data_IF_643771100969
#
_entry.id   IF_643771100969
#
_cell.length_a   1.000
_cell.length_b   1.000
_cell.length_c   1.000
_cell.angle_alpha   90.00
_cell.angle_beta   90.00
_cell.angle_gamma   90.00
#
_symmetry.space_group_name_H-M   'P 1'
#
loop_
_entity.id
_entity.type
_entity.pdbx_description
1 polymer ?
#
# COMPACT_ATOMS: atom_id res chain seq x y z
N UNK A 1 -12.11 5.10 11.62
CA UNK A 1 -11.47 5.13 10.23
C UNK A 1 -10.80 3.42 10.56
N UNK A 2 -11.24 2.67 9.56
CA UNK A 2 -10.45 1.35 10.04
C UNK A 2 -8.94 1.50 9.19
N UNK A 3 -7.99 1.14 9.45
CA UNK A 3 -6.55 1.11 9.43
C UNK A 3 -5.46 -0.37 9.20
N UNK A 4 -5.52 -0.49 7.63
CA UNK A 4 -5.17 -2.00 7.48
C UNK A 4 -3.47 -1.64 7.15
N UNK A 5 -3.46 -2.85 8.12
CA UNK A 5 -1.74 -3.19 7.59
C UNK A 5 -0.80 -2.76 6.68
N UNK A 6 0.06 -2.49 6.32
CA UNK A 6 0.49 -1.65 5.05
C UNK A 6 -0.27 -0.99 4.48
N UNK A 7 -1.03 -0.39 4.98
CA UNK A 7 -1.63 0.98 4.51
C UNK A 7 -0.58 2.31 4.41
N UNK A 8 0.01 2.94 3.08
CA UNK A 8 0.34 3.91 2.85
C UNK A 8 -0.77 5.06 2.70
N UNK A 9 -0.72 6.24 3.81
CA UNK A 9 -1.53 7.30 3.16
C UNK A 9 -0.62 8.06 3.36
N UNK A 10 -0.92 9.45 2.47
CA UNK A 10 -0.52 10.60 1.68
C UNK A 10 -1.39 11.85 2.23
N UNK A 11 -1.04 12.89 3.01
CA UNK A 11 -1.81 13.53 3.49
C UNK A 11 -1.02 15.04 2.48
N UNK A 12 -1.38 15.60 1.83
CA UNK A 12 -0.95 17.13 1.35
C UNK A 12 -2.36 17.71 1.65
N UNK A 13 -1.72 18.56 1.75
CA UNK A 13 -2.59 20.12 1.83
C UNK A 13 -1.98 20.88 0.74
N UNK A 14 -3.32 21.21 -0.03
CA UNK A 14 -3.15 22.96 -0.58
C UNK A 14 -3.09 24.22 0.00
N UNK A 15 -2.57 24.87 -0.67
CA UNK A 15 -2.46 26.39 -0.17
C UNK A 15 -3.53 26.80 0.81
N UNK A 16 -4.87 26.92 0.37
CA UNK A 16 -5.50 26.90 0.55
C UNK A 16 -6.18 26.16 2.32
N UNK A 17 -5.84 24.95 2.16
CA UNK A 17 -5.85 24.29 3.36
C UNK A 17 -5.02 24.10 4.67
N UNK A 18 -4.18 25.35 4.55
CA UNK A 18 -2.95 25.43 5.46
C UNK A 18 -3.26 26.20 6.51
N UNK A 19 -4.45 27.10 6.51
CA UNK A 19 -4.80 28.24 6.92
C UNK A 19 -5.68 27.87 7.97
N UNK A 20 -5.15 28.52 9.13
CA UNK A 20 -5.73 28.39 10.44
C UNK A 20 -7.46 29.00 10.51
N UNK A 21 -8.14 27.93 10.64
CA UNK A 21 -9.66 28.63 10.66
C UNK A 21 -9.74 29.08 12.38
N UNK A 22 -10.21 30.77 12.89
CA UNK A 22 -10.56 31.12 13.52
C UNK A 22 -11.64 30.36 14.64
N UNK A 23 -11.51 29.67 16.11
CA UNK A 23 -12.07 28.95 16.93
C UNK A 23 -11.97 27.22 16.40
N UNK A 24 -11.02 27.08 15.18
CA UNK A 24 -10.39 25.93 14.97
C UNK A 24 -9.86 25.08 15.54
N UNK A 25 -9.67 23.75 14.99
CA UNK A 25 -9.00 22.78 15.90
C UNK A 25 -7.52 22.84 16.38
N UNK A 26 -7.12 22.30 17.25
CA UNK A 26 -5.97 22.39 17.78
C UNK A 26 -5.44 21.24 18.10
N UNK A 27 -4.44 21.05 18.54
CA UNK A 27 -3.46 20.21 19.76
C UNK A 27 -2.95 20.46 20.68
N UNK A 28 -3.28 20.02 22.24
CA UNK A 28 -3.55 20.82 23.51
C UNK A 28 -1.99 19.24 23.49
N UNK A 29 -0.54 19.85 24.10
CA UNK A 29 0.32 19.28 24.74
C UNK A 29 -0.55 19.06 26.48
N UNK A 30 0.99 18.17 26.51
CA UNK A 30 0.50 17.95 28.18
C UNK A 30 0.51 18.23 29.12
N UNK A 31 1.28 19.55 28.81
CA UNK A 31 1.40 21.25 29.92
C UNK A 31 0.05 21.74 29.45
N UNK A 32 -0.77 21.72 28.32
CA UNK A 32 -1.81 22.38 28.57
C UNK A 32 -1.87 23.41 27.56
N UNK A 33 -0.59 23.88 26.72
CA UNK A 33 -0.60 24.50 25.67
C UNK A 33 -1.20 24.15 24.77
N UNK A 34 -2.13 25.30 23.86
CA UNK A 34 -2.88 25.01 22.81
C UNK A 34 -2.11 25.46 21.33
N UNK A 35 -1.79 24.63 20.46
CA UNK A 35 -1.69 24.79 19.20
C UNK A 35 -2.46 24.56 18.18
N UNK A 36 -2.86 25.85 17.64
CA UNK A 36 -4.07 25.74 16.31
C UNK A 36 -3.40 25.39 15.30
N UNK A 37 -3.87 24.31 14.49
CA UNK A 37 -3.48 23.59 13.49
C UNK A 37 -4.66 23.72 12.92
N UNK A 38 -4.46 23.44 11.29
CA UNK A 38 -5.18 23.80 9.91
C UNK A 38 -6.25 22.57 10.27
N UNK A 39 -7.24 22.39 9.69
CA UNK A 39 -8.32 21.19 9.92
C UNK A 39 -7.68 20.17 9.44
N UNK A 40 -7.35 20.02 8.83
CA UNK A 40 -6.69 18.69 7.64
C UNK A 40 -5.51 18.42 8.23
N UNK A 41 -5.15 19.31 9.51
CA UNK A 41 -4.21 18.05 9.77
C UNK A 41 -4.29 17.00 10.80
N UNK A 42 -5.51 17.65 11.38
CA UNK A 42 -6.53 16.38 12.56
C UNK A 42 -6.66 15.17 11.84
N UNK A 43 -6.76 15.13 10.54
CA UNK A 43 -7.34 13.80 9.42
C UNK A 43 -5.78 13.09 10.18
N UNK A 44 -4.95 13.58 9.34
CA UNK A 44 -3.75 12.77 9.27
C UNK A 44 -3.11 12.45 11.13
N UNK A 45 -3.50 13.51 11.77
CA UNK A 45 -3.25 12.76 13.13
C UNK A 45 -4.19 12.01 13.83
N UNK A 46 -5.22 11.89 13.09
CA UNK A 46 -6.27 10.54 13.74
C UNK A 46 -6.05 9.29 12.61
N UNK A 47 -5.55 9.44 11.62
CA UNK A 47 -5.09 7.93 10.87
C UNK A 47 -3.47 7.71 12.07
N UNK A 48 -2.68 8.55 12.04
CA UNK A 48 -1.57 7.78 13.42
C UNK A 48 -2.25 7.30 14.04
N UNK A 49 -2.87 8.11 15.01
CA UNK A 49 -3.61 7.59 15.97
C UNK A 49 -4.40 6.51 16.20
N UNK A 50 -4.90 5.97 15.28
CA UNK A 50 -5.70 5.24 15.02
C UNK A 50 -4.85 4.00 14.71
N UNK A 51 -3.63 4.15 14.15
CA UNK A 51 -3.14 2.96 13.58
C UNK A 51 -2.07 2.82 14.95
N UNK A 52 -1.60 3.27 15.66
CA UNK A 52 -0.88 3.31 16.70
C UNK A 52 -2.05 2.67 18.36
N UNK A 53 -3.17 2.89 18.22
CA UNK A 53 -3.93 2.53 19.13
C UNK A 53 -4.34 0.95 18.98
N UNK A 54 -3.91 0.64 17.44
CA UNK A 54 -4.43 -1.12 17.08
C UNK A 54 -3.58 -1.89 17.31
N UNK A 55 -2.44 -1.23 17.88
CA UNK A 55 -0.81 -1.95 17.88
C UNK A 55 0.14 -1.55 16.94
N UNK A 56 -0.04 -1.27 15.48
CA UNK A 56 0.22 -0.90 14.34
C UNK A 56 1.72 0.06 14.44
N UNK A 57 2.95 0.01 14.07
CA UNK A 57 3.73 0.59 13.63
C UNK A 57 3.89 1.75 13.00
N UNK A 58 3.82 3.08 13.17
CA UNK A 58 3.56 4.13 12.07
C UNK A 58 5.15 4.59 11.91
N UNK A 59 5.28 4.70 10.49
CA UNK A 59 6.45 5.85 10.04
C UNK A 59 5.71 7.28 9.42
N UNK A 60 6.16 7.91 9.85
CA UNK A 60 5.87 9.44 9.07
C UNK A 60 7.02 10.49 8.55
N UNK A 61 6.39 10.29 7.08
CA UNK A 61 8.38 10.80 6.32
C UNK A 61 7.24 12.26 5.96
N UNK A 62 8.27 13.13 5.64
CA UNK A 62 7.91 14.69 5.17
C UNK A 62 8.49 14.58 3.79
N UNK A 63 7.40 15.06 2.62
CA UNK A 63 7.62 14.99 1.68
C UNK A 63 7.38 15.83 0.77
N UNK A 64 8.11 16.51 -0.45
CA UNK A 64 8.35 17.84 -1.14
C UNK A 64 7.02 17.59 -2.13
N UNK A 65 6.50 18.90 -2.26
CA UNK A 65 5.37 19.02 -3.68
C UNK A 65 5.57 18.53 -4.92
N UNK A 66 6.79 18.44 -5.14
CA UNK A 66 7.93 18.21 -6.27
C UNK A 66 8.57 16.88 -6.13
N UNK A 67 8.65 15.84 -6.06
CA UNK A 67 9.57 14.57 -5.92
C UNK A 67 9.78 13.90 -7.14
N UNK A 68 11.17 13.87 -7.75
CA UNK A 68 11.53 12.69 -8.46
C UNK A 68 10.42 11.63 -8.70
N UNK A 69 10.27 11.14 -9.72
CA UNK A 69 9.30 10.31 -10.23
C UNK A 69 9.69 8.77 -9.11
N UNK A 70 10.71 8.46 -9.06
CA UNK A 70 10.85 7.15 -7.96
C UNK A 70 10.35 7.46 -6.50
N UNK A 71 10.36 8.85 -6.21
CA UNK A 71 10.25 8.93 -4.61
C UNK A 71 8.42 9.54 -5.09
N UNK A 72 7.92 9.82 -5.87
CA UNK A 72 6.54 10.03 -6.56
C UNK A 72 6.01 8.69 -6.63
N UNK A 73 6.34 7.45 -7.03
CA UNK A 73 6.30 6.19 -7.33
C UNK A 73 5.89 5.47 -5.84
N UNK A 74 6.71 5.44 -4.83
CA UNK A 74 6.89 5.06 -3.62
C UNK A 74 5.77 5.75 -2.59
N UNK A 75 6.00 7.17 -3.35
CA UNK A 75 4.58 7.85 -2.26
C UNK A 75 3.35 7.45 -2.57
N UNK A 76 2.98 6.51 -4.12
CA UNK A 76 1.68 6.58 -4.54
C UNK A 76 1.40 4.56 -3.75
N UNK A 77 2.53 4.09 -3.33
CA UNK A 77 2.41 3.06 -3.52
C UNK A 77 2.66 1.82 -4.98
N UNK A 78 2.99 2.69 -6.06
CA UNK A 78 3.44 2.37 -7.19
C UNK A 78 4.88 1.43 -7.59
N UNK A 79 4.45 0.69 -8.12
CA UNK A 79 6.21 0.41 -8.78
C UNK A 79 7.10 1.52 -9.53
N UNK A 80 8.25 1.72 -9.67
CA UNK A 80 8.68 3.51 -10.74
C UNK A 80 8.59 2.72 -11.78
N UNK A 81 8.84 1.56 -12.86
CA UNK A 81 8.14 1.46 -14.43
C UNK A 81 7.08 1.51 -14.69
N UNK A 82 5.87 1.52 -13.48
CA UNK A 82 4.76 1.75 -13.76
C UNK A 82 4.74 3.03 -14.38
N UNK A 83 4.54 3.93 -12.93
CA UNK A 83 4.58 5.10 -13.09
C UNK A 83 5.11 6.23 -14.29
N UNK A 84 6.48 5.67 -14.42
CA UNK A 84 7.45 6.16 -15.61
C UNK A 84 6.52 5.54 -17.06
N UNK A 85 5.94 4.11 -17.24
CA UNK A 85 5.11 4.37 -18.22
C UNK A 85 4.08 5.08 -18.37
N UNK A 86 3.15 4.93 -17.07
CA UNK A 86 2.09 6.55 -17.45
C UNK A 86 2.41 7.85 -17.69
N UNK A 87 3.85 8.12 -17.12
CA UNK A 87 4.07 9.71 -17.96
C UNK A 87 4.32 9.73 -19.14
N UNK A 88 5.56 8.07 -19.58
CA UNK A 88 5.68 8.01 -21.08
C UNK A 88 4.28 8.39 -22.13
N UNK A 89 3.10 7.76 -21.59
CA UNK A 89 2.00 7.70 -22.47
C UNK A 89 1.06 9.03 -22.26
N UNK A 90 1.76 10.06 -21.44
CA UNK A 90 1.04 11.01 -21.37
C UNK A 90 0.08 11.56 -20.48
N UNK A 91 -0.28 10.10 -19.67
CA UNK A 91 -1.25 9.57 -18.31
C UNK A 91 -0.90 10.87 -17.40
N UNK A 92 0.31 11.17 -17.07
CA UNK A 92 0.90 11.50 -15.77
C UNK A 92 1.87 12.90 -16.28
N UNK A 93 1.56 13.83 -15.74
CA UNK A 93 2.06 15.24 -16.13
C UNK A 93 3.73 15.48 -15.56
N UNK A 94 4.60 15.23 -16.92
CA UNK A 94 6.04 15.59 -15.51
C UNK A 94 7.11 16.29 -16.03
N UNK A 95 7.83 16.95 -15.49
CA UNK A 95 8.98 18.44 -15.87
C UNK A 95 10.57 17.25 -15.54
N UNK A 96 10.72 17.38 -17.14
CA UNK A 96 12.12 16.78 -16.86
C UNK A 96 13.33 17.78 -17.07
N UNK A 97 14.29 17.41 -15.82
CA UNK A 97 15.40 18.28 -16.27
C UNK A 97 16.96 17.65 -15.75
N UNK A 98 17.66 17.91 -17.23
CA UNK A 98 19.12 16.97 -17.57
C UNK A 98 18.99 15.58 -17.05
N UNK A 99 18.34 15.48 -16.13
CA UNK A 99 18.51 13.44 -15.65
C UNK A 99 17.68 13.35 -14.66
N UNK A 100 16.59 13.89 -14.40
CA UNK A 100 15.51 13.65 -13.35
C UNK A 100 14.33 14.00 -13.41
N UNK A 101 12.89 13.48 -14.00
CA UNK A 101 11.89 13.06 -13.76
C UNK A 101 11.12 13.98 -13.12
N UNK A 102 10.32 15.12 -12.85
CA UNK A 102 9.69 15.32 -11.45
C UNK A 102 8.31 15.77 -11.76
N UNK A 103 7.69 15.20 -10.80
CA UNK A 103 6.74 14.83 -10.25
C UNK A 103 5.52 15.24 -9.33
N UNK A 104 4.59 16.51 -10.22
CA UNK A 104 4.07 17.05 -8.49
C UNK A 104 3.61 16.44 -7.74
N UNK A 105 3.36 15.92 -6.77
CA UNK A 105 2.48 15.27 -5.42
C UNK A 105 1.69 15.05 -5.77
N UNK A 106 0.96 15.87 -5.99
CA UNK A 106 -1.02 16.64 -6.31
C UNK A 106 -1.06 15.42 -7.65
N UNK A 107 -0.43 15.73 -8.83
CA UNK A 107 -1.11 15.34 -9.67
C UNK A 107 -0.88 13.46 -10.14
N UNK A 108 0.54 13.09 -9.20
CA UNK A 108 0.43 11.35 -8.62
C UNK A 108 -0.65 11.57 -7.70
N UNK A 109 -0.75 11.91 -6.46
CA UNK A 109 -1.96 11.36 -5.51
C UNK A 109 -3.89 11.48 -6.81
N UNK A 110 -3.79 12.40 -7.19
CA UNK A 110 -5.19 12.74 -7.96
C UNK A 110 -4.96 11.39 -9.44
N UNK A 111 -3.75 11.16 -9.57
CA UNK A 111 -3.53 9.89 -10.73
C UNK A 111 -4.24 8.42 -10.02
N UNK A 112 -3.30 8.13 -9.15
CA UNK A 112 -3.81 7.17 -8.31
C UNK A 112 -5.01 7.45 -7.46
N UNK A 113 -5.62 7.95 -7.31
CA UNK A 113 -7.73 8.31 -7.02
C UNK A 113 -8.15 7.76 -8.39
N UNK A 114 -7.84 8.19 -9.14
CA UNK A 114 -8.41 8.37 -11.05
C UNK A 114 -8.31 6.73 -11.15
N UNK A 115 -7.29 5.94 -10.68
CA UNK A 115 -6.96 4.37 -11.57
C UNK A 115 -7.90 3.74 -10.03
N UNK A 116 -7.60 3.71 -9.38
CA UNK A 116 -8.45 3.04 -8.02
C UNK A 116 -10.35 3.54 -8.27
N UNK A 117 -10.98 4.34 -9.01
CA UNK A 117 -12.02 4.33 -9.13
C UNK A 117 -12.35 3.70 -10.48
N UNK A 118 -11.65 4.04 -11.46
CA UNK A 118 -11.75 2.60 -12.56
C UNK A 118 -11.88 1.89 -12.17
N UNK A 119 -10.86 0.97 -11.60
CA UNK A 119 -11.07 -0.12 -11.17
C UNK A 119 -12.00 -1.05 -10.54
N UNK A 120 -12.57 -0.12 -9.50
CA UNK A 120 -14.33 -0.62 -8.80
C UNK A 120 -14.75 0.23 -9.88
N UNK A 121 -15.21 0.82 -10.43
CA UNK A 121 -16.20 0.72 -11.80
C UNK A 121 -16.21 -0.40 -12.33
N UNK A 122 -15.08 -0.86 -13.06
CA UNK A 122 -14.73 -2.27 -14.03
C UNK A 122 -15.60 -3.42 -13.03
N UNK A 123 -15.53 -3.62 -11.59
CA UNK A 123 -15.41 -4.42 -11.03
C UNK A 123 -17.35 -4.46 -10.85
N UNK A 124 -17.29 -3.31 -10.57
CA UNK A 124 -19.17 -3.47 -10.12
C UNK A 124 -19.71 -3.56 -11.26
N UNK A 125 -19.21 -3.23 -12.48
CA UNK A 125 -20.00 -3.72 -13.47
C UNK A 125 -19.97 -4.85 -13.99
N UNK A 126 -18.38 -5.83 -13.47
CA UNK A 126 -18.44 -7.61 -14.07
C UNK A 126 -19.30 -8.30 -12.53
N UNK A 127 -19.42 -7.79 -11.57
CA UNK A 127 -20.65 -8.39 -10.34
C UNK A 127 -22.20 -7.79 -11.07
N UNK A 128 -22.45 -6.58 -11.79
CA UNK A 128 -23.66 -6.26 -12.35
C UNK A 128 -24.15 -7.44 -13.34
N UNK A 129 -23.20 -7.83 -14.13
CA UNK A 129 -23.10 -8.57 -15.37
C UNK A 129 -23.46 -10.03 -14.63
N UNK A 130 -23.02 -10.55 -13.39
CA UNK A 130 -22.86 -12.00 -12.54
C UNK A 130 -24.09 -12.15 -12.05
N UNK A 131 -24.72 -11.01 -11.40
CA UNK A 131 -26.47 -10.85 -10.69
C UNK A 131 -27.45 -11.37 -12.05
N UNK A 132 -27.15 -10.89 -13.24
CA UNK A 132 -28.37 -11.01 -14.28
C UNK A 132 -28.48 -12.43 -14.40
N UNK A 133 -27.35 -13.21 -14.30
CA UNK A 133 -27.56 -14.97 -14.24
C UNK A 133 -27.97 -15.77 -13.36
N UNK A 134 -28.37 -15.30 -12.32
CA UNK A 134 -29.23 -15.87 -11.46
C UNK A 134 -30.50 -16.35 -11.56
N UNK A 135 -30.94 -17.38 -12.46
CA UNK A 135 -32.91 -17.39 -13.19
C UNK A 135 -33.29 -17.59 -12.43
N UNK A 136 -34.48 -16.83 -11.84
CA UNK A 136 -35.35 -16.72 -10.98
C UNK A 136 -36.22 -18.08 -10.97
N UNK A 137 -35.92 -19.05 -11.70
CA UNK A 137 -37.21 -20.17 -12.65
C UNK A 137 -36.73 -21.35 -11.81
N UNK A 138 -35.64 -21.92 -10.80
CA UNK A 138 -35.57 -23.14 -9.90
C UNK A 138 -37.09 -23.52 -9.34
N UNK A 139 -37.73 -23.82 -9.85
CA UNK A 139 -38.90 -24.23 -8.78
C UNK A 139 -38.48 -25.61 -8.41
N UNK A 140 -38.58 -25.50 -6.88
CA UNK A 140 -38.54 -26.89 -6.35
C UNK A 140 -39.31 -28.10 -6.61
N UNK A 141 -38.60 -28.74 -6.95
CA UNK A 141 -39.48 -30.41 -6.46
C UNK A 141 -39.08 -31.26 -5.84
N UNK A 142 -40.14 -31.59 -5.13
CA UNK A 142 -39.61 -32.20 -3.89
C UNK A 142 -39.68 -33.95 -4.56
N UNK A 143 -38.91 -34.52 -3.52
CA UNK A 143 -38.88 -35.61 -3.59
C UNK A 143 -38.44 -36.64 -1.75
N UNK A 144 -39.20 -37.07 -1.53
CA UNK A 144 -39.24 -37.55 -0.28
C UNK A 144 -38.29 -38.76 -0.12
N UNK A 145 -38.74 -38.55 1.63
CA UNK A 145 -37.48 -40.49 2.32
C UNK A 145 -36.65 -40.70 2.17
N UNK A 146 -35.77 -40.72 3.23
CA UNK A 146 -36.03 -42.27 3.87
C UNK A 146 -35.35 -41.89 5.05
N UNK A 147 -35.66 -42.85 6.09
CA UNK A 147 -34.25 -43.03 7.15
C UNK A 147 -33.88 -44.23 7.34
N UNK A 148 -33.28 -43.97 8.43
CA UNK A 148 -32.07 -45.06 8.95
C UNK A 148 -30.92 -44.35 9.64
N UNK A 149 -30.81 -44.04 10.50
CA UNK A 149 -30.02 -45.25 11.78
C UNK A 149 -28.46 -45.88 11.26
N UNK A 150 -27.44 -45.73 12.13
CA UNK A 150 -26.58 -46.30 12.70
C UNK A 150 -25.69 -45.73 13.94
N UNK A 151 -26.06 -46.41 14.99
CA UNK A 151 -24.74 -46.22 15.57
C UNK A 151 -23.59 -47.03 15.43
N UNK A 152 -22.50 -46.55 15.87
CA UNK A 152 -20.96 -47.16 15.48
C UNK A 152 -19.84 -46.98 16.12
N UNK A 153 -19.62 -47.51 17.46
CA UNK A 153 -18.61 -47.23 17.92
C UNK A 153 -17.25 -47.23 17.62
N UNK A 154 -15.75 -47.19 17.56
CA UNK A 154 -14.31 -47.81 17.46
C UNK A 154 -13.73 -46.51 16.73
N UNK A 155 -12.47 -46.21 17.31
CA UNK A 155 -11.37 -47.03 18.26
C UNK A 155 -10.23 -47.24 16.94
N UNK A 156 -9.09 -46.98 17.28
CA UNK A 156 -7.90 -47.56 17.16
C UNK A 156 -7.57 -46.17 15.77
N UNK A 157 -6.44 -45.38 15.75
CA UNK A 157 -5.30 -45.70 16.03
C UNK A 157 -3.42 -45.30 15.96
N UNK A 158 -2.39 -44.97 17.09
CA UNK A 158 -1.31 -44.99 16.51
C UNK A 158 -0.43 -44.37 15.13
N UNK A 159 0.56 -43.98 15.27
CA UNK A 159 1.59 -43.27 15.12
C UNK A 159 2.63 -43.44 14.14
N UNK A 160 3.49 -41.72 13.55
CA UNK A 160 4.38 -42.40 12.86
C UNK A 160 4.51 -41.50 11.91
N UNK A 161 5.89 -40.73 11.58
CA UNK A 161 5.70 -40.12 9.98
C UNK A 161 7.03 -39.01 10.35
N UNK A 162 8.13 -39.20 10.00
CA UNK A 162 9.27 -38.75 10.08
C UNK A 162 9.34 -38.13 8.38
N UNK A 163 10.48 -36.91 8.42
CA UNK A 163 11.15 -36.56 6.83
C UNK A 163 10.77 -35.23 6.58
N UNK A 164 11.94 -34.35 6.35
CA UNK A 164 13.26 -34.51 5.81
C UNK A 164 13.93 -33.36 5.49
N UNK A 165 15.32 -33.73 6.15
CA UNK A 165 16.49 -32.73 5.72
C UNK A 165 16.71 -32.14 4.17
N UNK A 166 16.95 -30.70 4.17
CA UNK A 166 17.11 -30.45 2.72
C UNK A 166 18.06 -29.00 2.87
N UNK A 167 19.34 -28.91 3.41
CA UNK A 167 20.39 -27.87 3.04
C UNK A 167 20.00 -26.83 1.71
N UNK A 168 20.91 -25.65 1.77
CA UNK A 168 22.08 -25.62 1.11
C UNK A 168 23.34 -24.95 1.48
N UNK A 169 24.03 -25.38 1.31
CA UNK A 169 25.26 -25.14 0.12
C UNK A 169 26.18 -24.26 0.31
N UNK A 170 27.55 -24.36 0.37
CA UNK A 170 28.35 -23.18 0.84
C UNK A 170 28.69 -23.02 -0.74
N UNK A 171 29.39 -21.17 -0.44
CA UNK A 171 29.92 -20.97 -2.08
C UNK A 171 30.91 -20.06 -1.60
N UNK A 172 31.98 -20.31 -2.02
CA UNK A 172 33.79 -20.40 -1.93
C UNK A 172 34.03 -18.99 -2.02
N UNK A 173 35.16 -18.30 -1.67
CA UNK A 173 36.13 -18.09 -1.83
C UNK A 173 36.88 -17.99 -2.53
N UNK A 174 37.74 -16.97 -3.10
CA UNK A 174 38.13 -16.71 -4.19
C UNK A 174 39.19 -15.47 -4.14
N UNK A 175 40.62 -15.54 -3.62
CA UNK A 175 41.53 -14.67 -3.14
C UNK A 175 42.25 -14.87 -4.31
N UNK A 176 42.78 -13.27 -5.18
CA UNK A 176 43.66 -12.88 -6.05
C UNK A 176 43.74 -11.24 -6.13
N UNK A 177 45.47 -11.36 -4.92
CA UNK A 177 46.46 -10.47 -4.95
C UNK A 177 46.43 -9.57 -6.06
N UNK A 178 46.84 -8.83 -6.32
CA UNK A 178 48.12 -7.31 -7.30
C UNK A 178 47.73 -6.04 -7.29
N UNK A 179 49.03 -5.74 -6.51
CA UNK A 179 49.48 -4.36 -6.27
C UNK A 179 50.41 -3.59 -7.41
N UNK A 180 51.41 -3.10 -7.47
CA UNK A 180 51.24 -1.31 -7.58
C UNK A 180 51.88 -0.55 -8.58
N UNK A 181 51.11 0.13 -9.22
CA UNK A 181 52.37 1.02 -10.05
C UNK A 181 51.67 2.84 -10.31
N UNK A 182 52.66 3.11 -10.17
CA UNK A 182 52.34 4.98 -10.99
C UNK A 182 52.60 6.18 -10.28
N UNK A 183 53.14 6.42 -9.37
CA UNK A 183 53.71 7.74 -9.40
C UNK A 183 54.34 8.78 -10.21
N UNK A 184 53.61 9.76 -10.48
CA UNK A 184 54.05 10.79 -11.66
C UNK A 184 53.57 11.76 -11.53
N UNK A 185 53.71 13.05 -12.47
CA UNK A 185 55.13 13.87 -11.92
C UNK A 185 54.59 15.20 -12.17
N UNK A 186 54.76 16.68 -11.72
CA UNK A 186 55.06 17.75 -11.53
C UNK A 186 54.60 18.12 -12.89
N UNK A 187 53.89 19.55 -13.04
CA UNK A 187 53.80 20.28 -13.59
C UNK A 187 53.66 21.80 -13.15
#
# INVERSE_FOLDING_TARGET
MEVLPSQSEVFLLSAAERNLVPAGPAIIDAEGNRYDVPPKVIEALRFVETALREGLAVQVTALRHELPIREAAAAIGMAEDELRSYAASGQLAFRSDESVDWVRLEDALAFKRALKARQRSILDQMLAESDYDADPGSEGSGGSESSGGWEGSGGSGGPGGSGGSGGPGGSRGSGGSGGPGGSGRRG
#
